data_IF_919794811755
#
_entry.id   IF_919794811755
#
_cell.length_a   1.000
_cell.length_b   1.000
_cell.length_c   1.000
_cell.angle_alpha   90.00
_cell.angle_beta   90.00
_cell.angle_gamma   90.00
#
_symmetry.space_group_name_H-M   'P 1'
#
loop_
_entity.id
_entity.type
_entity.pdbx_description
1 polymer ?
#
# COMPACT_ATOMS: atom_id res chain seq x y z
N UNK A 1 21.70 -49.24 43.88
CA UNK A 1 21.17 -49.18 42.83
C UNK A 1 21.00 -47.84 42.42
N UNK A 2 21.09 -47.40 41.68
CA UNK A 2 21.83 -45.92 40.99
C UNK A 2 20.87 -44.62 40.68
N UNK A 3 21.17 -43.82 41.19
CA UNK A 3 19.92 -42.50 41.02
C UNK A 3 20.61 -41.61 39.76
N UNK A 4 19.83 -42.40 38.59
CA UNK A 4 19.63 -41.53 37.57
C UNK A 4 19.48 -39.90 37.68
N UNK A 5 20.37 -39.02 36.83
CA UNK A 5 20.20 -37.57 36.66
C UNK A 5 19.29 -37.68 35.45
N UNK A 6 18.40 -36.10 35.89
CA UNK A 6 17.46 -35.28 34.68
C UNK A 6 18.08 -34.14 34.70
N UNK A 7 18.63 -34.19 33.41
CA UNK A 7 18.80 -32.39 32.62
C UNK A 7 17.75 -31.13 32.94
N UNK A 8 17.57 -30.15 33.78
CA UNK A 8 16.64 -29.12 33.39
C UNK A 8 17.06 -28.41 32.02
N UNK A 9 16.80 -28.46 30.83
CA UNK A 9 16.83 -27.78 29.50
C UNK A 9 16.26 -26.54 29.40
N UNK A 10 16.64 -25.26 30.02
CA UNK A 10 16.72 -23.54 29.57
C UNK A 10 16.16 -23.39 28.21
N UNK A 11 14.94 -22.86 27.96
CA UNK A 11 14.16 -22.51 26.69
C UNK A 11 14.23 -21.65 26.87
N UNK A 12 14.98 -20.24 26.46
CA UNK A 12 14.86 -19.43 26.22
C UNK A 12 14.39 -19.04 24.86
N UNK A 13 13.05 -18.59 24.29
CA UNK A 13 12.56 -18.25 23.20
C UNK A 13 12.79 -16.78 23.00
N UNK A 14 13.65 -15.96 22.39
CA UNK A 14 14.09 -14.38 22.43
C UNK A 14 13.23 -14.37 21.23
N UNK A 15 12.25 -14.22 21.10
CA UNK A 15 11.49 -13.67 19.71
C UNK A 15 12.00 -11.97 19.68
N UNK A 16 12.63 -11.93 19.19
CA UNK A 16 13.10 -10.12 18.33
C UNK A 16 12.37 -10.08 17.92
N UNK A 17 10.90 -9.39 18.15
CA UNK A 17 10.18 -8.31 16.72
C UNK A 17 10.86 -7.54 16.68
N UNK A 18 11.74 -7.05 15.45
CA UNK A 18 12.12 -5.67 14.98
C UNK A 18 10.56 -5.23 14.77
N UNK A 19 10.47 -4.32 15.35
CA UNK A 19 9.28 -3.45 15.65
C UNK A 19 8.87 -2.57 14.32
N UNK A 20 7.92 -2.63 13.57
CA UNK A 20 8.10 -1.40 12.42
C UNK A 20 7.03 -0.14 12.68
N UNK A 21 7.67 0.75 13.41
CA UNK A 21 7.21 2.12 13.37
C UNK A 21 5.92 2.14 13.83
N UNK A 22 5.75 2.39 15.29
CA UNK A 22 4.14 2.64 15.75
C UNK A 22 3.63 4.10 14.87
N UNK A 23 2.34 3.68 13.88
CA UNK A 23 1.75 4.33 13.30
C UNK A 23 0.97 4.91 14.68
N UNK A 24 1.27 6.09 16.05
CA UNK A 24 0.37 6.64 16.66
C UNK A 24 -1.19 6.60 16.62
N UNK A 25 -2.22 5.75 16.68
CA UNK A 25 -3.75 5.15 16.14
C UNK A 25 -4.28 6.79 17.13
N UNK A 26 -3.47 7.29 18.11
CA UNK A 26 -4.14 8.70 19.08
C UNK A 26 -3.88 9.73 18.58
N UNK A 27 -3.15 9.92 17.17
CA UNK A 27 -3.03 11.03 16.48
C UNK A 27 -3.96 11.51 15.73
N UNK A 28 -4.38 10.00 14.49
CA UNK A 28 -5.96 10.60 13.42
C UNK A 28 -6.78 10.71 14.38
N UNK A 29 -7.17 10.36 15.79
CA UNK A 29 -8.87 11.16 16.43
C UNK A 29 -8.21 12.44 17.37
N UNK A 30 -7.19 12.73 17.33
CA UNK A 30 -7.71 14.43 17.17
C UNK A 30 -7.72 15.00 16.56
N UNK A 31 -7.16 14.92 14.74
CA UNK A 31 -7.53 15.96 13.63
C UNK A 31 -8.75 15.46 12.90
N UNK A 32 -9.72 14.38 13.48
CA UNK A 32 -11.11 14.27 13.47
C UNK A 32 -11.96 15.00 14.13
N UNK A 33 -11.87 15.98 14.56
CA UNK A 33 -12.89 16.73 15.12
C UNK A 33 -14.46 16.51 14.87
N UNK A 34 -15.20 15.79 14.94
CA UNK A 34 -16.84 15.31 14.93
C UNK A 34 -17.43 16.11 15.96
N UNK A 35 -17.74 17.27 16.04
CA UNK A 35 -19.16 18.34 16.84
C UNK A 35 -20.52 17.13 17.22
N UNK A 36 -20.43 16.58 17.58
CA UNK A 36 -21.82 15.70 17.83
C UNK A 36 -22.74 17.24 18.72
N UNK A 37 -23.76 17.28 17.80
CA UNK A 37 -24.83 18.25 18.62
C UNK A 37 -26.11 17.54 19.71
N UNK A 38 -26.35 17.31 21.17
CA UNK A 38 -27.29 16.92 21.55
C UNK A 38 -28.50 16.45 21.21
N UNK A 39 -29.10 17.23 20.20
CA UNK A 39 -30.40 17.05 19.10
C UNK A 39 -30.31 16.33 17.90
N UNK A 40 -29.56 15.10 18.29
CA UNK A 40 -29.81 14.12 17.35
C UNK A 40 -30.97 13.60 17.04
N UNK A 41 -31.20 14.61 15.59
CA UNK A 41 -32.25 14.15 14.33
C UNK A 41 -30.95 12.81 13.70
N UNK A 42 -32.23 12.00 13.61
CA UNK A 42 -31.23 10.73 12.49
C UNK A 42 -30.87 10.82 11.55
N UNK A 43 -30.47 12.15 11.21
CA UNK A 43 -30.08 12.48 9.88
C UNK A 43 -29.09 13.43 9.62
N UNK A 44 -28.10 13.39 10.79
CA UNK A 44 -26.72 13.77 10.78
C UNK A 44 -25.58 13.12 9.07
N UNK A 45 -26.07 13.72 8.54
CA UNK A 45 -24.90 13.26 7.06
C UNK A 45 -23.67 13.76 7.51
N UNK A 46 -22.82 13.44 7.25
CA UNK A 46 -21.36 13.31 7.49
C UNK A 46 -20.64 13.48 6.12
N UNK A 47 -19.90 14.57 5.92
CA UNK A 47 -19.43 15.00 4.54
C UNK A 47 -17.86 15.25 4.71
N UNK A 48 -17.18 14.38 3.62
CA UNK A 48 -15.59 14.56 3.63
C UNK A 48 -14.99 15.69 3.03
N UNK A 49 -14.57 16.96 3.46
CA UNK A 49 -14.63 18.59 3.26
C UNK A 49 -13.44 18.13 2.39
N UNK A 50 -12.13 17.17 2.49
CA UNK A 50 -10.81 17.10 2.03
C UNK A 50 -10.15 16.06 2.77
N UNK A 51 -8.85 16.02 2.47
CA UNK A 51 -7.66 15.71 3.31
C UNK A 51 -6.91 16.51 3.04
N UNK A 52 -5.65 16.56 4.30
CA UNK A 52 -4.76 17.41 4.41
C UNK A 52 -3.48 16.42 4.17
N UNK A 53 -2.04 16.98 3.33
CA UNK A 53 -1.24 16.44 3.92
C UNK A 53 -0.82 15.55 2.39
N UNK A 54 0.29 15.64 1.64
CA UNK A 54 0.73 14.89 0.99
C UNK A 54 -0.41 13.03 0.07
N UNK A 55 -0.85 12.71 -0.45
CA UNK A 55 -1.59 11.55 -0.92
C UNK A 55 -0.57 10.61 -1.63
N UNK A 56 -0.34 9.78 -0.81
CA UNK A 56 0.84 8.80 -1.33
C UNK A 56 0.52 8.47 -2.99
N UNK A 57 -1.29 8.46 -3.95
CA UNK A 57 -1.12 7.84 -4.54
C UNK A 57 -1.47 8.93 -5.96
N UNK A 58 -0.78 10.10 -5.58
CA UNK A 58 -1.24 11.52 -6.12
C UNK A 58 0.12 12.15 -6.27
N UNK A 59 0.88 12.31 -5.41
CA UNK A 59 1.52 13.48 -5.15
C UNK A 59 3.19 12.55 -5.17
N UNK A 60 3.41 11.29 -4.97
CA UNK A 60 4.52 10.56 -4.95
C UNK A 60 4.39 9.09 -6.35
N UNK A 61 5.78 9.06 -6.68
CA UNK A 61 5.58 8.34 -7.41
C UNK A 61 5.09 7.10 -7.57
N UNK A 62 4.35 6.77 -8.93
CA UNK A 62 3.13 5.91 -8.39
C UNK A 62 2.93 4.92 -10.03
N UNK A 63 2.84 3.27 -9.94
CA UNK A 63 2.03 3.15 -11.43
C UNK A 63 0.68 3.48 -11.45
N UNK A 64 0.71 3.53 -12.84
CA UNK A 64 -0.88 4.12 -13.60
C UNK A 64 -2.08 3.28 -12.91
N UNK A 65 -2.32 2.26 -12.63
CA UNK A 65 -3.44 1.43 -12.06
C UNK A 65 -3.54 1.70 -10.56
N UNK A 66 -2.89 2.86 -10.21
CA UNK A 66 -3.13 3.41 -8.63
C UNK A 66 -3.09 4.94 -8.58
N UNK A 67 -3.30 5.29 -9.83
CA UNK A 67 -3.05 6.80 -10.12
C UNK A 67 -4.30 7.01 -9.31
N UNK A 68 -4.37 8.19 -8.05
CA UNK A 68 -5.35 9.10 -7.62
C UNK A 68 -6.01 10.41 -8.73
N UNK A 69 -5.21 11.11 -9.38
CA UNK A 69 -5.42 11.84 -10.31
C UNK A 69 -6.19 11.44 -11.56
N UNK A 70 -6.08 10.26 -11.96
CA UNK A 70 -6.68 9.59 -13.27
C UNK A 70 -7.14 7.78 -13.00
N UNK A 71 -8.24 7.92 -12.34
CA UNK A 71 -8.64 6.77 -11.78
C UNK A 71 -8.92 5.65 -13.29
N UNK A 72 -8.37 4.75 -13.03
CA UNK A 72 -7.71 3.90 -13.59
C UNK A 72 -8.87 3.68 -14.49
N UNK A 73 -10.43 3.28 -13.90
CA UNK A 73 -11.28 2.41 -14.46
C UNK A 73 -11.99 3.93 -15.26
N UNK A 74 -11.83 5.11 -14.64
CA UNK A 74 -13.31 5.92 -15.29
C UNK A 74 -12.39 6.87 -16.70
N UNK A 75 -10.69 6.76 -16.67
CA UNK A 75 -10.05 7.79 -17.41
C UNK A 75 -9.21 6.95 -18.45
N UNK A 76 -9.02 7.46 -19.74
CA UNK A 76 -8.43 6.69 -20.80
C UNK A 76 -6.78 6.43 -20.47
N UNK A 77 -6.21 5.36 -20.86
CA UNK A 77 -4.77 4.84 -20.29
C UNK A 77 -3.91 5.30 -20.82
N UNK A 78 -4.48 6.23 -22.06
CA UNK A 78 -3.19 7.58 -22.60
C UNK A 78 -3.13 8.50 -21.22
N UNK A 79 -3.89 8.69 -20.49
CA UNK A 79 -4.03 10.05 -19.45
C UNK A 79 -3.02 9.98 -18.01
N UNK A 80 -1.66 9.84 -18.11
CA UNK A 80 -1.36 9.70 -16.97
C UNK A 80 -0.53 10.77 -15.95
N UNK A 81 -0.11 11.16 -14.69
CA UNK A 81 -0.07 12.59 -13.94
C UNK A 81 1.84 12.33 -14.64
N UNK A 82 2.22 13.40 -13.62
CA UNK A 82 3.57 13.97 -13.90
C UNK A 82 4.16 12.25 -12.42
N UNK A 83 3.56 11.93 -11.70
CA UNK A 83 4.38 11.18 -11.10
C UNK A 83 3.78 10.11 -11.33
N UNK A 84 3.39 9.32 -12.56
CA UNK A 84 2.88 8.12 -12.98
C UNK A 84 4.65 7.55 -13.65
N UNK A 85 4.36 6.27 -13.27
CA UNK A 85 5.67 5.65 -13.78
C UNK A 85 5.46 4.28 -14.26
N UNK A 86 6.20 3.56 -15.09
CA UNK A 86 5.64 2.53 -15.72
C UNK A 86 6.90 1.81 -14.96
N UNK A 87 5.89 0.63 -14.43
CA UNK A 87 6.36 -0.49 -13.75
C UNK A 87 7.19 -2.06 -14.50
N UNK A 88 7.14 -1.73 -15.54
CA UNK A 88 8.06 -2.26 -16.83
C UNK A 88 9.09 -1.73 -16.98
N UNK A 89 9.12 -0.60 -17.31
CA UNK A 89 10.83 -0.06 -17.35
C UNK A 89 10.76 0.97 -16.25
N UNK A 90 10.77 1.08 -15.57
CA UNK A 90 11.04 1.68 -14.34
C UNK A 90 11.71 3.32 -14.73
N UNK A 91 10.56 3.99 -15.84
CA UNK A 91 10.77 5.16 -16.12
C UNK A 91 9.63 6.29 -15.94
N UNK A 92 9.60 7.60 -15.91
CA UNK A 92 8.43 8.26 -16.07
C UNK A 92 7.22 7.84 -17.07
N UNK A 93 6.47 7.59 -16.94
CA UNK A 93 5.03 7.77 -17.81
C UNK A 93 4.70 9.04 -18.28
N UNK A 94 4.79 8.86 -20.05
CA UNK A 94 4.80 7.69 -20.73
C UNK A 94 6.08 6.99 -21.10
N UNK A 95 6.17 5.48 -21.14
CA UNK A 95 6.99 5.29 -22.24
C UNK A 95 6.75 4.55 -23.41
N UNK A 96 7.88 4.18 -23.99
CA UNK A 96 7.53 4.21 -25.44
C UNK A 96 6.45 2.65 -25.79
N UNK A 97 6.21 1.90 -25.03
CA UNK A 97 5.59 0.60 -25.44
C UNK A 97 4.05 1.09 -24.49
N UNK A 98 3.80 2.16 -23.60
CA UNK A 98 2.96 2.90 -22.61
C UNK A 98 1.20 2.03 -23.08
N UNK A 99 1.13 2.32 -24.11
CA UNK A 99 -0.57 2.69 -25.24
C UNK A 99 -0.47 1.55 -26.10
N UNK A 100 0.44 0.63 -25.86
CA UNK A 100 0.83 -0.12 -27.01
C UNK A 100 -0.02 -1.29 -27.41
N UNK A 101 -1.21 -1.11 -27.53
CA UNK A 101 -2.68 -2.21 -27.40
C UNK A 101 -2.00 -3.72 -26.47
N UNK A 102 -2.54 -4.64 -26.90
CA UNK A 102 -2.74 -5.86 -26.28
C UNK A 102 -0.85 -6.10 -26.02
N UNK A 103 -0.90 -6.04 -24.75
CA UNK A 103 0.44 -5.81 -24.31
C UNK A 103 1.05 -4.23 -23.85
N UNK A 104 0.35 -3.28 -23.94
CA UNK A 104 -0.12 -1.88 -23.27
C UNK A 104 1.02 -2.00 -21.61
N UNK A 105 1.55 -1.70 -21.88
CA UNK A 105 2.27 -1.26 -20.11
C UNK A 105 1.96 -0.39 -19.63
N UNK A 106 0.87 -0.01 -19.60
CA UNK A 106 0.09 0.90 -18.67
C UNK A 106 -1.38 0.26 -18.21
N UNK A 107 -1.18 -0.86 -18.46
CA UNK A 107 -2.26 -1.85 -17.80
C UNK A 107 -1.15 -2.87 -16.80
N UNK A 108 -0.01 -3.11 -17.00
CA UNK A 108 1.14 -4.22 -16.25
C UNK A 108 0.79 -3.63 -15.05
N UNK A 109 -0.55 -4.66 -14.21
CA UNK A 109 -0.15 -4.26 -12.83
C UNK A 109 1.22 -5.19 -12.49
N UNK A 110 2.39 -5.55 -12.03
CA UNK A 110 3.45 -6.00 -11.74
C UNK A 110 2.53 -7.39 -10.27
N UNK A 111 2.26 -8.36 -10.41
CA UNK A 111 2.20 -9.56 -9.18
C UNK A 111 3.49 -10.29 -9.92
N UNK A 112 4.81 -10.17 -9.22
CA UNK A 112 5.45 -11.17 -9.44
C UNK A 112 4.97 -12.40 -8.53
N UNK A 113 4.18 -13.40 -8.96
CA UNK A 113 3.93 -14.63 -8.59
C UNK A 113 5.60 -14.69 -7.99
N UNK A 114 5.21 -15.18 -6.12
CA UNK A 114 6.59 -15.67 -5.45
C UNK A 114 7.06 -16.98 -5.87
N UNK A 115 6.28 -17.38 -7.15
CA UNK A 115 7.19 -18.76 -7.61
C UNK A 115 8.58 -19.12 -8.95
N UNK A 116 8.63 -17.64 -9.55
CA UNK A 116 9.30 -17.38 -10.28
C UNK A 116 10.92 -17.67 -9.95
N UNK A 117 10.99 -17.20 -8.98
CA UNK A 117 12.05 -17.03 -8.03
C UNK A 117 13.24 -18.17 -7.91
N UNK A 118 12.03 -19.02 -7.13
CA UNK A 118 12.71 -20.57 -6.94
C UNK A 118 13.16 -21.87 -8.15
N UNK A 119 12.81 -21.09 -9.41
CA UNK A 119 12.90 -22.29 -10.57
C UNK A 119 14.22 -21.89 -11.76
N UNK A 120 15.48 -20.91 -11.02
CA UNK A 120 16.66 -21.16 -11.47
C UNK A 120 17.81 -21.86 -11.23
N UNK A 121 17.27 -22.72 -10.55
CA UNK A 121 17.88 -24.37 -9.90
C UNK A 121 17.41 -25.74 -10.11
N UNK A 122 17.86 -25.74 -11.75
CA UNK A 122 18.01 -26.99 -11.94
C UNK A 122 18.96 -27.34 -13.50
#
# INVERSE_FOLDING_TARGET
MEKEGERKVKMEHKLEAKDRSDIDLVEFSQKLSISASSDADEDDEVVVLGSNGPVALRDFPHPRHLCANFPFESTPHENCCSKCYCIVCQVPAPCSKWKNGIGAHCHESKRPDSQTYMRLST
#
